data_IF_396909115051
#
_entry.id   IF_396909115051
#
_cell.length_a   1.000
_cell.length_b   1.000
_cell.length_c   1.000
_cell.angle_alpha   90.00
_cell.angle_beta   90.00
_cell.angle_gamma   90.00
#
_symmetry.space_group_name_H-M   'P 1'
#
loop_
_entity.id
_entity.type
_entity.pdbx_description
1 polymer ?
#
# COMPACT_ATOMS: atom_id res chain seq x y z
N UNK A 1 -11.74 3.66 -8.38
CA UNK A 1 -12.63 1.71 -8.31
C UNK A 1 -14.11 2.79 -8.61
N UNK A 2 -15.18 2.60 -8.72
CA UNK A 2 -16.77 3.00 -9.08
C UNK A 2 -16.83 2.70 -7.60
N UNK A 3 -16.84 1.79 -6.43
CA UNK A 3 -16.86 1.99 -4.95
C UNK A 3 -16.46 3.40 -4.77
N UNK A 4 -15.03 3.61 -4.60
CA UNK A 4 -14.39 4.64 -4.27
C UNK A 4 -15.16 5.85 -4.67
N UNK A 5 -15.49 6.34 -5.75
CA UNK A 5 -16.41 7.22 -6.24
C UNK A 5 -17.36 7.52 -5.74
N UNK A 6 -18.46 6.45 -5.37
CA UNK A 6 -19.74 6.08 -5.04
C UNK A 6 -19.41 6.73 -3.62
N UNK A 7 -18.15 6.03 -2.43
CA UNK A 7 -17.82 6.85 -1.23
C UNK A 7 -17.73 8.11 -1.22
N UNK A 8 -17.51 8.91 -2.36
CA UNK A 8 -16.41 10.01 -1.80
C UNK A 8 -17.76 11.25 -2.33
N UNK A 9 -19.01 10.80 -3.24
CA UNK A 9 -20.29 11.79 -3.66
C UNK A 9 -20.68 11.01 -2.58
N UNK A 10 -20.94 10.23 -1.42
CA UNK A 10 -21.99 10.43 0.04
C UNK A 10 -21.07 11.41 0.97
N UNK A 11 -20.06 11.74 0.76
CA UNK A 11 -18.96 12.92 1.72
C UNK A 11 -18.32 11.97 2.38
N UNK A 12 -17.95 10.60 1.73
CA UNK A 12 -16.80 9.97 2.54
C UNK A 12 -15.63 9.80 1.93
N UNK A 13 -14.47 9.04 2.18
CA UNK A 13 -12.76 9.07 2.24
C UNK A 13 -12.77 7.96 1.30
N UNK A 14 -12.24 7.43 0.48
CA UNK A 14 -11.48 6.56 -0.16
C UNK A 14 -10.79 5.78 0.63
N UNK A 15 -11.25 4.71 1.03
CA UNK A 15 -10.69 3.56 1.57
C UNK A 15 -9.15 3.48 2.41
N UNK A 16 -8.56 3.20 1.08
CA UNK A 16 -7.10 3.29 0.81
C UNK A 16 -6.60 4.64 1.48
N UNK A 17 -7.07 6.09 1.54
CA UNK A 17 -6.94 7.38 2.36
C UNK A 17 -6.59 7.11 3.24
N UNK A 18 -7.60 5.92 4.38
CA UNK A 18 -7.94 6.34 5.22
C UNK A 18 -6.93 5.18 5.82
N UNK A 19 -7.19 3.86 5.46
CA UNK A 19 -6.26 2.81 6.16
C UNK A 19 -4.55 3.17 5.74
N UNK A 20 -4.00 3.59 4.44
CA UNK A 20 -2.98 4.20 4.72
C UNK A 20 -1.96 5.03 5.72
N UNK A 21 -3.13 6.08 6.25
CA UNK A 21 -2.75 6.75 7.16
C UNK A 21 -2.66 6.31 8.75
N UNK A 22 -4.22 4.98 9.33
CA UNK A 22 -3.58 4.07 10.37
C UNK A 22 -2.93 3.35 10.14
N UNK A 23 -2.35 2.90 9.00
CA UNK A 23 -0.95 2.35 9.10
C UNK A 23 0.31 2.87 9.05
N UNK A 24 0.50 3.89 8.71
CA UNK A 24 1.35 4.88 9.55
C UNK A 24 1.64 5.36 10.83
N UNK A 25 0.52 5.38 11.35
CA UNK A 25 -0.06 5.26 12.89
C UNK A 25 0.62 4.23 13.67
N UNK A 26 0.91 3.19 13.08
CA UNK A 26 1.18 1.83 14.15
C UNK A 26 2.71 1.89 14.06
N UNK A 27 3.30 2.91 13.26
CA UNK A 27 5.08 3.04 13.15
C UNK A 27 5.66 2.14 12.15
N UNK A 28 4.74 1.28 11.56
CA UNK A 28 4.83 0.31 10.60
C UNK A 28 6.03 0.81 9.26
N UNK A 29 6.62 0.19 8.86
CA UNK A 29 7.48 0.50 7.64
C UNK A 29 7.06 -0.01 6.62
N UNK A 30 5.93 -1.22 6.53
CA UNK A 30 5.89 -1.73 5.54
C UNK A 30 4.29 -2.19 5.92
N UNK A 31 3.76 -2.28 4.41
CA UNK A 31 1.94 -2.08 4.04
C UNK A 31 1.70 -3.66 3.43
N UNK A 32 2.21 -4.73 3.87
CA UNK A 32 1.95 -5.60 3.10
C UNK A 32 0.15 -5.51 2.33
N UNK A 33 0.38 -6.10 1.52
CA UNK A 33 -0.94 -6.42 0.71
C UNK A 33 -1.35 -7.75 0.25
N UNK A 34 -2.42 -8.37 0.09
CA UNK A 34 -2.72 -9.91 -0.79
C UNK A 34 -2.88 -9.95 -2.31
N UNK A 35 -3.61 -8.70 -2.08
CA UNK A 35 -4.52 -8.80 -3.87
C UNK A 35 -3.53 -7.47 -4.43
N UNK A 36 -3.04 -8.56 -5.79
CA UNK A 36 -2.22 -7.18 -6.91
C UNK A 36 -3.04 -6.08 -7.21
N UNK A 37 -4.27 -6.28 -7.46
CA UNK A 37 -5.51 -4.41 -7.47
C UNK A 37 -5.12 -3.31 -6.02
N UNK A 38 -4.54 -4.40 -5.13
CA UNK A 38 -4.64 -2.72 -4.15
C UNK A 38 -3.04 -2.39 -3.77
N UNK A 39 -2.33 -3.19 -4.40
CA UNK A 39 -0.88 -2.43 -4.56
C UNK A 39 -0.70 -1.23 -5.00
N UNK A 40 -0.82 -0.62 -5.93
CA UNK A 40 -0.83 0.38 -7.19
C UNK A 40 -2.25 1.24 -6.07
N UNK A 41 -3.53 0.91 -5.57
CA UNK A 41 -4.28 1.57 -4.54
C UNK A 41 -3.62 2.46 -3.65
N UNK A 42 -2.55 1.67 -2.65
CA UNK A 42 -2.48 1.56 -1.87
C UNK A 42 -0.85 2.56 -1.86
N UNK A 43 -0.42 2.26 -2.72
CA UNK A 43 1.12 3.14 -3.14
C UNK A 43 0.50 4.51 -3.48
N UNK A 44 -0.71 4.62 -4.93
CA UNK A 44 -1.11 5.79 -4.96
C UNK A 44 -1.56 6.86 -3.86
N UNK A 45 -2.10 6.26 -2.84
CA UNK A 45 -2.93 6.35 -1.30
C UNK A 45 -1.54 7.02 -0.59
N UNK A 46 -0.06 6.23 -0.31
CA UNK A 46 0.79 6.76 -0.03
C UNK A 46 1.29 7.88 -0.45
N UNK A 47 1.48 8.10 -1.97
CA UNK A 47 1.70 9.18 -2.32
C UNK A 47 0.81 10.57 -2.12
N UNK A 48 -0.35 10.53 -2.13
CA UNK A 48 -1.44 11.26 -2.16
C UNK A 48 -0.97 11.94 -0.14
N UNK A 49 -1.05 11.20 0.91
CA UNK A 49 -0.25 11.50 2.14
C UNK A 49 0.94 11.56 2.17
N UNK A 50 1.77 12.16 1.17
CA UNK A 50 3.15 12.44 1.64
C UNK A 50 3.86 11.46 2.50
N UNK A 51 3.26 10.00 2.51
CA UNK A 51 3.84 8.60 3.31
C UNK A 51 4.90 8.24 2.10
N UNK A 52 5.24 8.03 0.77
CA UNK A 52 6.10 8.26 -0.11
C UNK A 52 7.87 7.57 0.21
N UNK A 53 8.21 6.90 0.28
CA UNK A 53 9.47 6.84 1.05
C UNK A 53 9.74 6.21 2.50
N UNK A 54 8.65 6.31 3.48
CA UNK A 54 8.43 6.02 4.88
C UNK A 54 7.54 5.09 5.12
N UNK A 55 6.44 5.01 4.42
CA UNK A 55 6.00 3.52 4.34
C UNK A 55 5.52 2.82 3.01
N UNK A 56 6.81 1.47 2.67
CA UNK A 56 6.62 0.89 1.67
C UNK A 56 5.26 -0.02 1.50
N UNK A 57 4.42 -0.24 0.22
CA UNK A 57 3.74 -0.77 0.36
C UNK A 57 4.37 -2.31 -0.58
N UNK A 58 4.19 -3.35 -0.30
CA UNK A 58 4.45 -4.44 -0.70
C UNK A 58 3.66 -5.35 -0.96
N UNK A 59 3.71 -6.20 -2.05
CA UNK A 59 2.49 -7.50 -2.09
C UNK A 59 3.69 -8.91 -1.20
N UNK A 60 2.81 -9.57 -0.33
CA UNK A 60 3.15 -10.44 0.80
C UNK A 60 4.26 -11.48 -0.38
N UNK A 61 4.22 -11.68 -1.04
CA UNK A 61 4.42 -12.57 -1.77
C UNK A 61 5.74 -12.27 -2.27
N UNK A 62 6.29 -11.13 -2.29
CA UNK A 62 7.61 -10.51 -2.54
C UNK A 62 8.08 -10.41 -0.98
N UNK A 63 7.72 -10.14 0.27
CA UNK A 63 7.98 -10.76 1.41
C UNK A 63 8.56 -11.74 1.76
N UNK A 64 7.61 -12.62 1.22
CA UNK A 64 7.90 -14.07 1.48
C UNK A 64 9.37 -14.89 0.30
N UNK A 65 9.09 -14.07 -0.56
CA UNK A 65 10.39 -14.39 -1.52
C UNK A 65 11.65 -13.81 -0.74
N UNK A 66 11.68 -12.83 -0.49
CA UNK A 66 13.14 -11.82 -0.03
C UNK A 66 13.06 -12.48 1.82
N UNK A 67 12.60 -13.33 2.35
CA UNK A 67 12.46 -14.45 3.63
C UNK A 67 13.68 -16.01 2.88
N UNK A 68 13.12 -15.97 1.53
CA UNK A 68 13.60 -17.32 1.16
C UNK A 68 14.74 -17.06 -0.17
N UNK A 69 15.32 -15.82 0.53
CA UNK A 69 16.18 -15.29 -0.74
C UNK A 69 16.57 -15.17 -2.15
N UNK A 70 14.90 -15.16 -2.32
CA UNK A 70 14.71 -15.04 -3.55
C UNK A 70 14.02 -14.24 -4.42
N UNK A 71 14.37 -12.59 -4.16
CA UNK A 71 14.03 -11.74 -4.11
C UNK A 71 15.02 -11.53 -5.71
N UNK A 72 14.37 -10.16 -6.81
CA UNK A 72 15.16 -10.11 -7.43
C UNK A 72 16.87 -10.19 -7.22
N UNK A 73 17.43 -10.57 -7.62
CA UNK A 73 19.14 -9.86 -7.79
C UNK A 73 19.11 -8.43 -8.63
N UNK A 74 19.47 -8.37 -7.84
CA UNK A 74 19.78 -7.14 -8.16
C UNK A 74 20.97 -7.14 -8.83
N UNK A 75 20.82 -7.35 -10.04
CA UNK A 75 22.18 -7.18 -10.97
C UNK A 75 23.40 -6.43 -11.15
N UNK A 76 24.64 -6.37 -10.87
CA UNK A 76 25.37 -5.64 -10.50
C UNK A 76 25.51 -4.33 -11.53
#
# INVERSE_FOLDING_TARGET
MWLDAHIVAQGGRRLSDLRILQAAQTGANILAVSCPYELSRFEDAAKVAGLEGRLKVRDIIELLAESMDLGERSEP
#
